data_IF_155322605501
#
_entry.id   IF_155322605501
#
_cell.length_a   1.000
_cell.length_b   1.000
_cell.length_c   1.000
_cell.angle_alpha   90.00
_cell.angle_beta   90.00
_cell.angle_gamma   90.00
#
_symmetry.space_group_name_H-M   'P 1'
#
loop_
_entity.id
_entity.type
_entity.pdbx_description
1 polymer ?
#
# COMPACT_ATOMS: atom_id res chain seq x y z
N UNK A 1 -20.78 9.13 19.85
CA UNK A 1 -19.47 9.37 20.01
C UNK A 1 -18.95 8.01 19.71
N UNK A 2 -17.90 7.63 19.38
CA UNK A 2 -17.18 6.30 18.80
C UNK A 2 -16.55 6.57 20.44
N UNK A 3 -16.34 5.52 20.99
CA UNK A 3 -15.93 5.58 22.45
C UNK A 3 -14.54 5.27 22.43
N UNK A 4 -13.99 6.49 22.22
CA UNK A 4 -12.74 6.47 22.26
C UNK A 4 -11.67 5.39 22.06
N UNK A 5 -12.18 4.59 21.28
CA UNK A 5 -11.18 3.73 20.64
C UNK A 5 -10.80 3.67 19.39
N UNK A 6 -9.24 3.26 18.95
CA UNK A 6 -8.76 3.68 17.39
C UNK A 6 -9.34 2.44 16.76
N UNK A 7 -9.82 2.90 15.44
CA UNK A 7 -10.11 1.80 14.37
C UNK A 7 -9.35 1.87 13.70
N UNK A 8 -8.53 0.63 13.04
CA UNK A 8 -7.86 0.65 12.25
C UNK A 8 -8.28 -0.47 11.08
N UNK A 9 -8.39 0.20 10.05
CA UNK A 9 -8.93 0.05 8.43
C UNK A 9 -7.43 -0.45 7.37
N UNK A 10 -7.85 -1.70 6.95
CA UNK A 10 -6.46 -2.17 5.90
C UNK A 10 -7.35 -1.69 4.01
N UNK A 11 -6.98 -1.23 3.52
CA UNK A 11 -7.00 -1.49 1.56
C UNK A 11 -6.45 -1.65 1.21
N UNK A 12 -6.48 -2.70 0.75
CA UNK A 12 -5.17 -3.54 -0.50
C UNK A 12 -6.36 -4.25 -1.30
N UNK A 13 -5.54 -4.57 -2.81
CA UNK A 13 -5.91 -5.26 -3.71
C UNK A 13 -5.01 -6.20 -4.19
N UNK A 14 -5.98 -7.58 -4.76
CA UNK A 14 -5.65 -8.45 -5.73
C UNK A 14 -4.91 -7.81 -7.40
N UNK A 15 -3.30 -7.78 -7.58
CA UNK A 15 -2.81 -7.16 -8.71
C UNK A 15 -2.14 -6.03 -8.65
N UNK A 16 -1.66 -5.61 -9.58
CA UNK A 16 -0.46 -4.75 -9.68
C UNK A 16 -0.77 -3.25 -9.61
N UNK A 17 -2.08 -3.01 -9.84
CA UNK A 17 -2.76 -1.42 -9.73
C UNK A 17 -3.36 -0.93 -9.85
N UNK A 18 -4.18 0.40 -10.70
CA UNK A 18 -4.87 1.02 -10.91
C UNK A 18 -6.79 0.08 -10.66
N UNK A 19 -7.06 -0.36 -9.29
CA UNK A 19 -7.60 -0.89 -9.09
C UNK A 19 -8.75 -0.20 -8.18
N UNK A 20 -8.60 1.41 -8.23
CA UNK A 20 -9.21 2.46 -7.41
C UNK A 20 -8.72 2.46 -5.82
N UNK A 21 -8.02 1.49 -5.50
CA UNK A 21 -7.14 1.82 -4.24
C UNK A 21 -7.43 2.89 -3.17
N UNK A 22 -6.34 3.58 -3.82
CA UNK A 22 -5.84 5.33 -3.68
C UNK A 22 -7.00 6.05 -3.68
N UNK A 23 -7.64 5.94 -4.70
CA UNK A 23 -8.71 6.91 -4.79
C UNK A 23 -9.84 7.01 -3.60
N UNK A 24 -10.57 5.36 -3.42
CA UNK A 24 -11.29 5.03 -2.64
C UNK A 24 -11.23 5.60 -1.06
N UNK A 25 -9.57 5.33 -0.94
CA UNK A 25 -8.61 5.61 0.45
C UNK A 25 -8.91 7.27 0.52
N UNK A 26 -8.75 8.05 -0.49
CA UNK A 26 -8.24 9.32 -0.19
C UNK A 26 -10.24 10.08 -0.32
N UNK A 27 -11.16 9.32 -0.86
CA UNK A 27 -12.61 9.65 -0.49
C UNK A 27 -13.07 9.66 0.73
N UNK A 28 -12.74 8.19 1.35
CA UNK A 28 -12.84 7.54 2.14
C UNK A 28 -13.15 8.87 3.51
N UNK A 29 -11.30 9.15 3.59
CA UNK A 29 -10.42 10.36 4.70
C UNK A 29 -11.35 11.62 4.33
N UNK A 30 -11.94 11.78 3.04
CA UNK A 30 -12.50 13.06 3.29
C UNK A 30 -14.13 13.08 3.08
N UNK A 31 -14.83 11.96 3.35
CA UNK A 31 -16.06 11.41 4.04
C UNK A 31 -16.19 11.83 5.49
N UNK A 32 -15.06 10.90 6.46
CA UNK A 32 -14.65 10.60 7.44
C UNK A 32 -13.87 11.78 8.22
N UNK A 33 -13.62 13.19 7.59
CA UNK A 33 -12.99 13.88 8.03
C UNK A 33 -11.64 14.09 8.37
N UNK A 34 -10.06 14.73 7.84
CA UNK A 34 -8.86 14.61 7.90
C UNK A 34 -8.39 14.85 9.38
N UNK A 35 -9.26 15.51 10.13
CA UNK A 35 -8.67 15.79 11.03
C UNK A 35 -9.25 14.58 12.14
N UNK A 36 -9.91 13.19 11.79
CA UNK A 36 -10.07 12.31 12.71
C UNK A 36 -9.54 10.96 11.88
N UNK A 37 -9.10 11.10 10.53
CA UNK A 37 -8.05 10.02 9.94
C UNK A 37 -6.84 10.18 9.90
N UNK A 38 -5.95 9.28 9.94
CA UNK A 38 -4.84 9.08 9.31
C UNK A 38 -5.04 8.22 8.20
N UNK A 39 -4.31 8.43 7.02
CA UNK A 39 -3.56 7.99 5.54
C UNK A 39 -2.56 7.34 5.68
N UNK A 40 -2.11 6.50 6.40
CA UNK A 40 -0.54 5.72 5.59
C UNK A 40 -0.30 4.89 4.70
N UNK A 41 -0.23 5.47 3.98
CA UNK A 41 0.46 5.10 2.68
C UNK A 41 1.34 3.89 2.74
N UNK A 42 1.30 2.31 2.12
CA UNK A 42 1.80 1.14 2.67
C UNK A 42 2.82 0.63 1.24
N UNK A 43 3.33 1.62 0.53
CA UNK A 43 3.69 1.27 -1.09
C UNK A 43 4.93 2.03 -0.43
N UNK A 44 5.58 3.04 0.07
CA UNK A 44 7.05 3.51 0.57
C UNK A 44 7.66 2.36 0.96
N UNK A 45 6.75 1.11 1.74
CA UNK A 45 7.48 0.03 2.79
C UNK A 45 7.56 -1.28 1.22
N UNK A 46 7.76 -0.99 0.03
CA UNK A 46 8.07 -1.53 -1.00
C UNK A 46 9.41 -1.33 -1.42
N UNK A 47 10.31 -2.48 -1.35
CA UNK A 47 12.06 -2.36 -1.27
C UNK A 47 12.06 -2.34 -3.36
N UNK A 48 12.35 -1.12 -3.43
CA UNK A 48 13.07 -0.93 -4.70
C UNK A 48 13.26 -1.60 -5.76
N UNK A 49 12.92 -1.60 -6.93
CA UNK A 49 13.30 -3.09 -8.05
C UNK A 49 14.79 -3.21 -8.21
N UNK A 50 15.65 -1.96 -7.95
CA UNK A 50 17.13 -2.53 -8.17
C UNK A 50 17.40 -3.11 -6.96
N UNK A 51 16.60 -2.96 -5.86
CA UNK A 51 17.56 -3.57 -4.63
C UNK A 51 16.75 -5.07 -4.98
N UNK A 52 15.69 -5.15 -5.19
CA UNK A 52 14.63 -6.49 -5.37
C UNK A 52 15.79 -7.81 -6.48
N UNK A 53 16.47 -6.76 -7.28
CA UNK A 53 17.08 -7.39 -8.16
C UNK A 53 18.58 -8.36 -7.65
N UNK A 54 18.65 -8.42 -5.98
CA UNK A 54 19.92 -9.25 -5.30
C UNK A 54 19.20 -9.66 -4.06
N UNK A 55 17.74 -9.38 -4.07
CA UNK A 55 16.67 -10.73 -3.60
C UNK A 55 16.71 -12.28 -4.48
N UNK A 56 16.77 -13.29 -3.61
CA UNK A 56 16.78 -14.40 -4.17
C UNK A 56 15.87 -15.11 -3.05
N UNK A 57 14.47 -15.82 -3.73
CA UNK A 57 13.89 -17.02 -2.79
C UNK A 57 14.49 -18.04 -3.25
N UNK A 58 15.09 -18.81 -1.71
CA UNK A 58 15.86 -19.87 -1.75
C UNK A 58 15.37 -21.15 -2.45
N UNK A 59 13.89 -21.65 -2.25
CA UNK A 59 13.43 -22.46 -3.02
C UNK A 59 13.04 -22.38 -4.91
N UNK A 60 13.23 -20.96 -5.33
CA UNK A 60 13.27 -20.80 -6.59
C UNK A 60 14.72 -19.66 -6.91
N UNK A 61 15.49 -19.95 -6.91
CA UNK A 61 16.40 -19.26 -6.54
C UNK A 61 16.67 -18.56 -8.35
N UNK A 62 16.13 -19.10 -9.48
CA UNK A 62 15.80 -18.86 -10.38
C UNK A 62 14.98 -17.42 -10.77
N UNK A 63 14.25 -17.17 -10.06
CA UNK A 63 12.27 -16.53 -10.40
C UNK A 63 12.63 -15.00 -9.68
N UNK A 64 12.44 -14.08 -10.01
CA UNK A 64 12.79 -12.64 -9.91
C UNK A 64 11.69 -12.14 -8.99
N UNK A 65 12.33 -11.37 -7.59
CA UNK A 65 11.56 -10.95 -6.79
C UNK A 65 10.88 -9.70 -7.43
N UNK A 66 9.62 -10.01 -7.29
CA UNK A 66 8.21 -9.14 -7.61
C UNK A 66 7.60 -8.52 -6.36
N UNK A 67 7.09 -7.52 -6.94
CA UNK A 67 5.91 -7.00 -5.15
C UNK A 67 5.31 -7.75 -5.59
N UNK A 68 4.89 -8.92 -5.31
CA UNK A 68 3.49 -9.65 -5.63
C UNK A 68 4.23 -10.63 -4.35
N UNK A 69 5.84 -11.12 -4.15
CA UNK A 69 5.96 -11.74 -2.79
C UNK A 69 6.57 -10.63 -1.95
N UNK A 70 6.14 -11.31 -0.23
CA UNK A 70 6.31 -10.60 1.15
C UNK A 70 7.83 -10.17 1.41
N UNK A 71 8.80 -11.08 0.73
CA UNK A 71 9.86 -10.76 0.50
C UNK A 71 10.08 -9.37 -0.07
N UNK A 72 9.82 -8.84 -0.72
CA UNK A 72 9.52 -7.39 -1.48
C UNK A 72 9.14 -6.43 -0.41
N UNK A 73 8.72 -6.90 0.66
CA UNK A 73 8.35 -5.72 1.69
C UNK A 73 9.08 -5.31 2.85
N UNK A 74 9.07 -4.23 3.17
CA UNK A 74 9.36 -3.90 4.60
C UNK A 74 8.58 -3.89 5.62
N UNK A 75 7.63 -5.28 6.13
CA UNK A 75 6.68 -5.86 6.59
C UNK A 75 6.99 -5.55 8.07
N UNK A 76 7.82 -5.63 8.82
CA UNK A 76 8.43 -5.54 9.95
C UNK A 76 8.06 -3.87 10.05
N UNK A 77 8.95 -3.28 9.17
CA UNK A 77 8.35 -1.86 9.59
C UNK A 77 7.70 -1.37 9.25
N UNK A 78 6.34 -1.47 8.79
CA UNK A 78 4.92 -1.49 8.20
C UNK A 78 4.02 -1.84 9.59
N UNK A 79 4.31 -2.82 9.60
CA UNK A 79 3.88 -3.44 11.05
C UNK A 79 4.24 -2.79 12.83
N UNK A 80 5.42 -2.28 12.77
CA UNK A 80 5.90 -1.82 13.77
C UNK A 80 4.64 -0.23 13.55
N UNK A 81 5.21 0.73 12.51
CA UNK A 81 4.80 1.82 12.59
C UNK A 81 2.77 1.86 12.58
N UNK A 82 2.13 1.11 12.37
CA UNK A 82 0.85 -0.02 12.38
C UNK A 82 0.36 0.48 14.27
N UNK A 83 1.32 -0.29 14.69
CA UNK A 83 1.08 -0.42 16.12
C UNK A 83 1.86 0.40 16.88
N UNK A 84 2.54 1.26 16.84
CA UNK A 84 3.11 2.61 17.40
C UNK A 84 1.75 3.99 17.18
N UNK A 85 1.24 3.91 15.79
CA UNK A 85 -0.01 4.57 15.92
C UNK A 85 -1.23 3.91 17.13
N UNK A 86 -1.22 2.84 16.54
CA UNK A 86 -2.87 1.68 17.85
C UNK A 86 -2.32 2.31 19.24
N UNK A 87 -0.73 2.04 19.79
CA UNK A 87 -0.59 2.22 21.23
C UNK A 87 -0.38 3.64 21.61
N UNK A 88 -0.72 4.91 20.61
CA UNK A 88 -0.57 6.37 21.16
C UNK A 88 0.68 7.07 20.94
N UNK A 89 1.69 6.37 20.05
CA UNK A 89 2.59 6.96 19.46
C UNK A 89 2.96 7.52 18.43
N UNK A 90 2.96 8.79 17.97
CA UNK A 90 3.20 9.37 16.89
C UNK A 90 4.20 8.78 16.06
N UNK A 91 4.39 8.90 14.53
CA UNK A 91 5.04 8.67 13.52
C UNK A 91 5.39 9.48 12.93
N UNK A 92 6.78 8.89 11.78
CA UNK A 92 7.10 9.89 10.36
C UNK A 92 7.47 8.75 9.95
N UNK A 93 6.51 8.92 8.60
CA UNK A 93 6.31 7.96 7.79
C UNK A 93 8.06 7.49 6.88
N UNK A 94 8.15 6.60 6.04
CA UNK A 94 9.51 6.16 5.34
C UNK A 94 9.60 6.76 4.16
N UNK A 95 10.56 7.61 4.09
CA UNK A 95 11.09 8.74 3.15
C UNK A 95 10.77 7.92 1.96
N UNK A 96 10.60 8.43 0.69
CA UNK A 96 11.00 8.42 -0.67
C UNK A 96 10.83 9.33 -1.94
N UNK A 97 11.81 8.98 -2.78
CA UNK A 97 11.66 9.84 -3.71
C UNK A 97 10.50 10.43 -4.27
N UNK A 98 9.63 9.82 -4.22
CA UNK A 98 8.28 9.72 -4.87
C UNK A 98 7.10 10.13 -3.31
N UNK A 99 7.01 9.74 -2.45
CA UNK A 99 6.62 9.85 -1.57
C UNK A 99 7.37 10.25 -0.18
N UNK A 100 7.56 11.67 0.18
CA UNK A 100 7.99 12.38 1.13
C UNK A 100 7.44 11.64 2.21
N UNK A 101 8.29 11.65 3.57
CA UNK A 101 7.70 11.58 4.83
C UNK A 101 6.90 12.45 5.21
N UNK A 102 5.87 12.11 5.97
CA UNK A 102 5.12 12.42 6.94
C UNK A 102 4.41 12.32 8.03
N UNK A 103 4.38 13.43 9.66
CA UNK A 103 3.95 13.04 10.30
C UNK A 103 2.30 12.75 10.58
N UNK A 104 2.16 11.13 11.06
CA UNK A 104 1.38 10.77 11.52
C UNK A 104 1.23 11.00 12.93
N UNK A 105 -0.53 11.43 13.72
CA UNK A 105 -0.25 11.61 15.09
C UNK A 105 -1.27 10.47 15.78
N UNK A 106 -1.26 10.07 16.43
CA UNK A 106 -1.99 9.02 17.08
C UNK A 106 -2.93 9.49 17.89
N UNK A 107 -3.62 11.02 18.07
CA UNK A 107 -4.37 11.38 18.28
C UNK A 107 -5.51 10.76 17.61
N UNK A 108 -5.78 11.53 16.29
CA UNK A 108 -6.48 10.68 15.37
C UNK A 108 -7.53 9.57 15.76
N UNK A 109 -8.44 9.55 15.68
CA UNK A 109 -9.32 7.94 15.92
C UNK A 109 -9.35 6.52 15.27
N UNK A 110 -9.14 6.89 13.83
CA UNK A 110 -9.08 6.44 12.37
C UNK A 110 -7.80 6.42 11.98
N UNK A 111 -7.40 5.21 11.58
CA UNK A 111 -6.11 4.80 10.91
C UNK A 111 -6.56 3.65 9.80
N UNK A 112 -6.43 4.52 8.54
CA UNK A 112 -6.51 3.48 6.83
C UNK A 112 -4.92 3.49 6.73
N UNK A 113 -4.57 2.39 6.39
CA UNK A 113 -3.44 1.87 5.57
C UNK A 113 -3.88 1.11 4.37
N UNK A 114 -3.28 1.47 3.44
CA UNK A 114 -3.68 1.64 1.96
C UNK A 114 -2.09 0.71 1.02
N UNK A 115 -2.61 -0.02 0.46
CA UNK A 115 -1.41 -0.11 -0.71
C UNK A 115 -1.36 -1.96 -0.59
N UNK A 116 0.00 -1.73 -1.42
CA UNK A 116 0.01 -3.47 -1.52
C UNK A 116 0.56 -4.77 -0.16
N UNK A 117 1.26 -3.74 0.18
CA UNK A 117 2.22 -4.32 1.25
C UNK A 117 1.11 -4.98 2.95
N UNK A 118 -0.26 -4.02 2.74
CA UNK A 118 -0.76 -4.66 3.67
C UNK A 118 -1.70 -5.83 3.61
N UNK A 119 -2.06 -6.45 2.23
CA UNK A 119 -2.26 -8.19 2.16
C UNK A 119 -0.99 -9.00 2.17
N UNK A 120 -0.04 -8.79 3.20
CA UNK A 120 0.91 -9.61 3.50
C UNK A 120 0.86 -9.31 5.58
N UNK A 121 0.29 -8.54 6.04
CA UNK A 121 -0.05 -8.37 7.35
C UNK A 121 -0.82 -9.22 8.16
N UNK A 122 -0.91 -9.34 9.07
CA UNK A 122 -1.80 -10.61 10.07
C UNK A 122 -3.17 -9.38 10.28
N UNK A 123 -4.29 -10.31 9.90
CA UNK A 123 -5.58 -9.59 9.64
C UNK A 123 -5.62 -8.84 10.91
N UNK A 124 -5.25 -9.30 12.31
CA UNK A 124 -5.67 -9.28 13.54
C UNK A 124 -4.98 -7.77 13.55
N UNK A 125 -4.34 -7.08 13.03
CA UNK A 125 -3.96 -5.93 12.80
C UNK A 125 -5.06 -4.94 12.81
N UNK A 126 -6.29 -5.20 11.90
CA UNK A 126 -7.21 -4.54 11.48
C UNK A 126 -8.60 -4.97 11.90
N UNK A 127 -9.60 -4.06 12.13
CA UNK A 127 -11.05 -3.81 12.32
C UNK A 127 -11.65 -4.28 11.36
N UNK A 128 -11.02 -3.69 9.85
CA UNK A 128 -11.75 -3.81 9.04
C UNK A 128 -11.09 -4.53 7.90
N UNK A 129 -11.28 -4.68 6.57
CA UNK A 129 -10.25 -5.01 5.44
C UNK A 129 -11.08 -4.96 4.49
N UNK A 130 -11.01 -4.14 3.59
CA UNK A 130 -11.37 -3.87 2.03
C UNK A 130 -10.64 -4.60 1.37
N UNK A 131 -10.33 -5.57 0.48
CA UNK A 131 -10.23 -5.63 -0.85
C UNK A 131 -10.73 -5.29 -2.33
N UNK A 132 -9.86 -4.85 -2.80
CA UNK A 132 -10.05 -4.28 -4.28
C UNK A 132 -9.74 -5.31 -5.45
N UNK A 133 -10.92 -5.52 -6.40
CA UNK A 133 -10.41 -6.65 -7.61
C UNK A 133 -10.97 -5.76 -8.84
N UNK A 134 -10.22 -6.44 -9.60
CA UNK A 134 -10.22 -5.91 -10.76
C UNK A 134 -10.03 -6.81 -12.05
N UNK A 135 -10.68 -7.08 -12.87
CA UNK A 135 -10.17 -8.02 -14.24
C UNK A 135 -9.30 -7.53 -15.22
N UNK A 136 -7.98 -8.52 -15.78
CA UNK A 136 -7.28 -8.16 -16.09
C UNK A 136 -7.68 -6.75 -17.01
N UNK A 137 -8.31 -7.09 -17.82
CA UNK A 137 -8.26 -6.00 -18.96
C UNK A 137 -8.87 -4.55 -18.49
N UNK A 138 -9.83 -4.55 -17.53
CA UNK A 138 -9.57 -3.19 -17.14
C UNK A 138 -8.65 -2.53 -16.70
N UNK A 139 -7.78 -3.65 -16.03
CA UNK A 139 -6.60 -3.55 -14.95
C UNK A 139 -5.68 -2.55 -16.21
N UNK A 140 -5.47 -3.54 -17.19
CA UNK A 140 -4.30 -3.10 -18.51
C UNK A 140 -5.05 -1.79 -19.12
N UNK A 141 -6.10 -1.43 -19.39
CA UNK A 141 -6.61 0.18 -19.86
C UNK A 141 -6.50 1.16 -18.84
N UNK A 142 -6.37 0.30 -17.45
CA UNK A 142 -6.23 1.97 -16.33
C UNK A 142 -4.76 2.07 -16.09
N UNK A 143 -3.90 0.63 -16.21
CA UNK A 143 -2.59 1.22 -16.26
C UNK A 143 -2.06 1.56 -17.18
N UNK A 144 -2.46 1.03 -18.26
CA UNK A 144 -1.89 2.29 -19.73
C UNK A 144 -2.27 3.73 -19.35
N UNK A 145 -3.57 4.19 -19.24
CA UNK A 145 -4.14 5.44 -18.74
C UNK A 145 -3.45 6.22 -18.00
N UNK A 146 -3.12 5.78 -16.66
CA UNK A 146 -2.35 6.08 -15.64
C UNK A 146 -0.76 5.84 -16.20
N UNK A 147 -0.14 5.37 -16.18
CA UNK A 147 1.43 4.94 -16.07
C UNK A 147 2.00 6.07 -17.44
N UNK A 148 1.08 5.97 -18.51
CA UNK A 148 1.80 6.52 -19.83
C UNK A 148 1.44 8.05 -19.20
N UNK A 149 0.14 8.60 -18.73
CA UNK A 149 -0.09 10.12 -18.29
C UNK A 149 0.62 10.75 -17.31
N UNK A 150 0.91 9.85 -16.45
CA UNK A 150 1.19 10.24 -15.07
C UNK A 150 2.64 9.88 -14.74
N UNK A 151 2.85 8.68 -15.18
CA UNK A 151 4.28 7.90 -14.34
C UNK A 151 5.14 7.87 -16.02
N UNK A 152 4.81 8.42 -17.30
CA UNK A 152 6.04 8.24 -18.44
C UNK A 152 6.16 7.18 -18.55
N UNK A 153 5.64 6.13 -18.12
CA UNK A 153 6.28 5.20 -18.94
C UNK A 153 5.61 4.61 -20.06
N UNK A 154 6.76 3.62 -20.92
CA UNK A 154 6.58 3.34 -22.20
C UNK A 154 5.11 1.92 -22.20
N UNK A 155 4.15 2.50 -23.12
CA UNK A 155 3.18 0.90 -23.22
C UNK A 155 3.34 -0.58 -23.49
N UNK A 156 4.72 -0.23 -23.91
CA UNK A 156 4.92 -1.82 -24.40
C UNK A 156 5.61 -2.44 -22.96
N UNK A 157 6.05 -1.64 -22.59
CA UNK A 157 6.78 -1.86 -20.97
C UNK A 157 5.36 -2.20 -19.96
N UNK A 158 4.44 -1.44 -20.04
CA UNK A 158 3.33 -2.00 -19.61
C UNK A 158 2.79 -3.22 -19.79
N UNK A 159 2.66 -3.75 -21.00
CA UNK A 159 1.93 -4.74 -21.76
C UNK A 159 2.69 -6.20 -21.28
N UNK A 160 4.05 -5.77 -21.35
CA UNK A 160 4.96 -6.83 -21.37
C UNK A 160 4.94 -7.37 -19.66
N UNK A 161 4.67 -6.41 -18.56
CA UNK A 161 4.79 -6.56 -16.99
C UNK A 161 3.40 -6.99 -16.65
N UNK A 162 2.24 -7.01 -17.64
CA UNK A 162 1.08 -7.44 -17.15
C UNK A 162 1.05 -8.70 -17.64
N UNK A 163 1.55 -9.10 -18.66
CA UNK A 163 1.80 -10.73 -18.57
C UNK A 163 2.74 -11.61 -17.81
N UNK A 164 3.55 -10.99 -17.35
CA UNK A 164 4.33 -12.11 -16.15
C UNK A 164 3.74 -12.08 -14.90
#
# INVERSE_FOLDING_TARGET
>A
MLDGKKHTLAIYGHGDGASGKSTFAKRLVESLGRERVNLLAADPYIIDGEYRDLLAVREFPEQKVTACLPVAHELKSLKRDIRALQSGCDIVTIDQPWAPSQRLSAEKSILIVEGMSVAFLPKELFDLSICFYTDAATELERRLSRDVAVRNRQPEWIERTHQA
#
